data_IF_013491091197
#
_entry.id   IF_013491091197
#
_cell.length_a   1.000
_cell.length_b   1.000
_cell.length_c   1.000
_cell.angle_alpha   90.00
_cell.angle_beta   90.00
_cell.angle_gamma   90.00
#
_symmetry.space_group_name_H-M   'P 1'
#
loop_
_entity.id
_entity.type
_entity.pdbx_description
1 polymer ?
#
# COMPACT_ATOMS: atom_id res chain seq x y z
N UNK A 1 14.10 -13.87 -18.67
CA UNK A 1 13.96 -13.84 -19.81
C UNK A 1 12.59 -13.13 -20.54
N UNK A 2 11.94 -13.73 -20.68
CA UNK A 2 10.64 -13.48 -21.13
C UNK A 2 9.69 -12.14 -20.32
N UNK A 3 10.03 -12.10 -19.35
CA UNK A 3 9.06 -10.74 -18.82
C UNK A 3 9.92 -9.40 -19.13
N UNK A 4 10.71 -9.22 -18.66
CA UNK A 4 10.70 -8.07 -19.11
C UNK A 4 10.67 -6.74 -20.76
N UNK A 5 10.75 -8.08 -21.46
CA UNK A 5 10.21 -7.60 -22.86
C UNK A 5 8.78 -7.25 -22.87
N UNK A 6 7.58 -7.62 -21.76
CA UNK A 6 6.59 -7.33 -21.83
C UNK A 6 6.05 -6.25 -21.33
N UNK A 7 7.04 -5.72 -20.32
CA UNK A 7 6.43 -4.86 -19.76
C UNK A 7 6.49 -3.25 -20.52
N UNK A 8 7.78 -2.67 -20.79
CA UNK A 8 8.50 -1.50 -21.79
C UNK A 8 6.72 -1.48 -22.30
N UNK A 9 6.53 -2.07 -23.76
CA UNK A 9 5.84 -1.90 -24.48
C UNK A 9 4.10 -1.58 -24.41
N UNK A 10 4.07 -2.58 -23.10
CA UNK A 10 3.09 -2.47 -22.37
C UNK A 10 2.54 -1.23 -21.60
N UNK A 11 3.39 -0.42 -21.25
CA UNK A 11 3.72 1.01 -20.14
C UNK A 11 3.79 2.17 -21.73
N UNK A 12 4.22 1.80 -22.60
CA UNK A 12 4.29 2.65 -23.20
C UNK A 12 3.06 2.52 -24.08
N UNK A 13 2.33 1.60 -24.66
CA UNK A 13 0.53 1.53 -24.90
C UNK A 13 -0.15 2.10 -23.75
N UNK A 14 -0.34 1.74 -22.42
CA UNK A 14 -0.95 2.53 -21.92
C UNK A 14 -0.43 4.14 -21.68
N UNK A 15 0.70 4.98 -21.64
CA UNK A 15 1.11 6.42 -21.41
C UNK A 15 0.41 7.01 -22.89
N UNK A 16 0.64 5.91 -24.09
CA UNK A 16 0.04 6.80 -25.00
C UNK A 16 -1.76 6.75 -25.62
N UNK A 17 -2.50 5.61 -24.68
CA UNK A 17 -3.87 5.65 -24.48
C UNK A 17 -4.39 6.42 -23.47
N UNK A 18 -3.46 7.08 -22.47
CA UNK A 18 -3.88 8.04 -21.05
C UNK A 18 -3.75 9.29 -21.78
N UNK A 19 -2.24 9.43 -22.02
CA UNK A 19 -2.26 10.76 -22.98
C UNK A 19 -3.56 11.57 -24.19
N UNK A 20 -3.79 10.54 -24.86
CA UNK A 20 -4.77 11.16 -25.35
C UNK A 20 -6.01 10.97 -24.82
N UNK A 21 -6.78 10.23 -23.62
CA UNK A 21 -7.83 10.32 -22.78
C UNK A 21 -7.78 11.41 -22.06
N UNK A 22 -6.60 12.27 -21.60
CA UNK A 22 -6.71 12.88 -20.64
C UNK A 22 -6.61 14.58 -21.97
N UNK A 23 -6.79 14.36 -23.01
CA UNK A 23 -6.44 15.63 -24.11
C UNK A 23 -5.14 16.47 -24.11
N UNK A 24 -4.04 15.56 -23.54
CA UNK A 24 -3.04 16.54 -23.33
C UNK A 24 -2.29 16.56 -25.03
N UNK A 25 -3.00 16.55 -26.06
CA UNK A 25 -2.51 16.86 -27.35
C UNK A 25 -3.35 17.77 -27.39
N UNK A 26 -4.20 18.39 -27.51
CA UNK A 26 -4.61 19.51 -27.59
C UNK A 26 -4.31 21.07 -27.00
N UNK A 27 -4.60 21.92 -27.93
CA UNK A 27 -3.44 23.06 -28.24
C UNK A 27 -4.20 23.60 -26.23
N UNK A 28 -4.89 23.68 -25.99
CA UNK A 28 -5.77 24.69 -24.86
C UNK A 28 -6.43 22.98 -23.55
N UNK A 29 -5.94 23.55 -22.32
CA UNK A 29 -6.53 22.15 -21.67
C UNK A 29 -8.21 22.64 -21.33
N UNK A 30 -8.80 21.62 -20.94
CA UNK A 30 -10.41 21.64 -20.74
C UNK A 30 -10.52 22.83 -21.26
N UNK A 31 -10.96 23.42 -22.87
CA UNK A 31 -11.72 24.92 -23.59
C UNK A 31 -11.35 25.85 -22.57
N UNK A 32 -9.91 25.71 -21.74
CA UNK A 32 -9.15 26.82 -21.33
C UNK A 32 -8.51 27.76 -21.90
N UNK A 33 -8.56 28.70 -21.78
CA UNK A 33 -7.74 30.01 -22.22
C UNK A 33 -5.61 29.51 -21.70
N UNK A 34 -5.80 28.35 -20.82
CA UNK A 34 -4.39 28.09 -20.24
C UNK A 34 -4.06 26.52 -20.68
N UNK A 35 -2.43 26.33 -20.85
CA UNK A 35 -1.91 25.37 -21.36
C UNK A 35 -2.06 24.27 -19.93
N UNK A 36 -1.68 23.17 -20.00
CA UNK A 36 -1.61 22.39 -19.32
C UNK A 36 -0.46 22.67 -18.22
N UNK A 37 0.68 23.48 -18.47
CA UNK A 37 1.60 23.71 -17.72
C UNK A 37 1.42 25.42 -16.84
N UNK A 38 0.69 26.10 -17.64
CA UNK A 38 -0.18 27.28 -16.84
C UNK A 38 -1.21 26.77 -15.90
N UNK A 39 -1.84 25.69 -15.99
CA UNK A 39 -2.66 25.10 -15.22
C UNK A 39 -2.39 24.75 -14.08
N UNK A 40 -1.39 23.93 -13.96
CA UNK A 40 -0.71 23.53 -13.29
C UNK A 40 0.22 24.05 -12.17
N UNK A 41 1.14 25.29 -12.77
CA UNK A 41 1.18 26.23 -12.04
C UNK A 41 0.64 27.02 -11.55
N UNK A 42 -0.33 27.60 -12.08
CA UNK A 42 -1.83 27.87 -11.29
C UNK A 42 -2.53 26.94 -10.26
N UNK A 43 -2.57 26.39 -9.90
CA UNK A 43 -2.81 24.51 -9.00
C UNK A 43 -1.65 25.24 -7.74
N UNK A 44 -0.80 25.26 -8.43
CA UNK A 44 0.70 25.29 -7.34
C UNK A 44 0.58 26.37 -6.49
N UNK A 45 0.23 27.47 -7.10
CA UNK A 45 0.19 28.79 -6.52
C UNK A 45 -0.70 28.62 -5.85
N UNK A 46 -1.84 28.16 -6.12
CA UNK A 46 -3.15 28.42 -4.81
C UNK A 46 -3.17 27.28 -3.69
N UNK A 47 -2.74 26.49 -3.96
CA UNK A 47 -2.60 24.98 -2.72
C UNK A 47 -0.75 24.81 -2.27
N UNK A 48 -0.05 25.92 -2.28
CA UNK A 48 1.29 25.75 -1.61
C UNK A 48 1.22 27.41 -1.14
N UNK A 49 1.54 26.69 0.59
CA UNK A 49 1.73 28.45 1.48
C UNK A 49 2.94 28.48 1.35
N UNK A 50 2.73 30.18 1.10
CA UNK A 50 4.28 31.04 0.87
C UNK A 50 4.77 30.54 -0.29
N UNK A 51 4.21 29.94 -1.87
CA UNK A 51 4.81 29.76 -2.72
C UNK A 51 5.89 30.58 -3.13
N UNK A 52 6.79 30.14 -3.77
CA UNK A 52 8.02 30.70 -4.55
C UNK A 52 8.28 30.17 -5.95
N UNK A 53 8.83 31.21 -6.78
CA UNK A 53 9.47 30.83 -8.13
C UNK A 53 10.06 29.42 -7.69
N UNK A 54 10.88 28.94 -7.23
CA UNK A 54 12.09 28.56 -7.21
C UNK A 54 11.34 26.98 -6.37
N UNK A 55 10.19 27.00 -5.14
CA UNK A 55 9.75 25.79 -4.98
C UNK A 55 8.68 25.49 -6.32
N UNK A 56 8.64 26.07 -7.21
CA UNK A 56 7.69 26.05 -8.81
C UNK A 56 8.73 25.05 -9.79
N UNK A 57 9.69 25.53 -10.05
CA UNK A 57 10.94 24.90 -10.78
C UNK A 57 11.03 23.48 -9.77
N UNK A 58 11.18 23.70 -8.70
CA UNK A 58 11.75 21.77 -8.15
C UNK A 58 10.16 21.11 -7.77
N UNK A 59 9.52 21.47 -7.80
CA UNK A 59 7.88 20.60 -7.52
C UNK A 59 7.97 20.32 -9.29
N UNK A 60 7.78 21.45 -10.25
CA UNK A 60 7.01 20.84 -11.11
C UNK A 60 8.44 20.86 -12.55
N UNK A 61 9.36 20.49 -12.04
CA UNK A 61 10.56 20.01 -13.21
C UNK A 61 10.63 21.03 -13.89
N UNK A 62 10.26 22.44 -14.33
CA UNK A 62 10.27 23.35 -15.32
C UNK A 62 11.42 24.44 -15.52
N UNK A 63 11.86 24.57 -16.63
CA UNK A 63 12.92 25.31 -17.04
C UNK A 63 12.25 26.85 -16.72
N UNK A 64 13.46 27.41 -15.71
CA UNK A 64 13.33 28.62 -15.20
C UNK A 64 12.67 30.02 -15.86
N UNK A 65 12.83 29.83 -17.39
CA UNK A 65 13.08 31.30 -17.65
C UNK A 65 11.73 30.83 -18.36
N UNK A 66 11.28 29.45 -18.96
CA UNK A 66 9.73 29.00 -19.11
C UNK A 66 8.64 29.61 -17.92
N UNK A 67 9.06 29.34 -16.78
CA UNK A 67 7.62 29.51 -15.29
C UNK A 67 8.36 31.22 -15.67
N UNK A 68 8.90 32.37 -15.35
CA UNK A 68 9.29 33.47 -16.02
C UNK A 68 8.24 34.13 -16.46
N UNK A 69 8.30 33.20 -18.27
CA UNK A 69 7.35 33.69 -18.84
C UNK A 69 5.47 33.46 -18.27
N UNK A 70 5.50 32.40 -17.75
CA UNK A 70 4.11 31.83 -17.35
C UNK A 70 4.03 32.97 -15.97
N UNK A 71 4.72 33.16 -15.29
CA UNK A 71 4.36 34.10 -14.04
C UNK A 71 4.22 35.52 -14.40
N UNK A 72 4.89 36.30 -15.56
CA UNK A 72 4.64 37.61 -16.60
C UNK A 72 3.14 37.77 -16.91
N UNK A 73 2.91 36.17 -17.52
CA UNK A 73 1.54 36.39 -18.29
C UNK A 73 0.49 36.49 -17.24
N UNK A 74 0.70 35.90 -15.81
CA UNK A 74 -0.46 35.89 -14.90
C UNK A 74 -0.67 37.14 -14.16
N UNK A 75 0.54 37.97 -13.85
CA UNK A 75 0.38 39.45 -13.92
C UNK A 75 -0.20 39.97 -14.65
N UNK A 76 0.23 40.07 -16.00
CA UNK A 76 -0.74 40.76 -17.27
C UNK A 76 -2.01 40.89 -16.89
N UNK A 77 -2.54 39.28 -16.75
CA UNK A 77 -4.15 38.87 -16.37
C UNK A 77 -4.67 39.39 -15.22
N UNK A 78 -3.64 39.28 -14.41
CA UNK A 78 -4.35 40.04 -13.02
C UNK A 78 -4.65 38.39 -12.34
N UNK A 79 -3.95 37.45 -12.46
CA UNK A 79 -4.81 36.25 -11.83
C UNK A 79 -3.51 36.03 -10.67
N UNK A 80 -2.58 36.53 -10.51
CA UNK A 80 -1.44 36.14 -9.54
C UNK A 80 -0.89 37.71 -8.96
N UNK A 81 -0.50 37.69 -7.85
CA UNK A 81 0.21 38.99 -7.31
C UNK A 81 1.44 38.55 -6.38
N UNK A 82 2.60 39.45 -6.39
CA UNK A 82 3.98 38.83 -5.51
C UNK A 82 3.67 39.82 -4.34
N UNK A 83 4.14 39.42 -3.22
CA UNK A 83 4.59 40.03 -1.89
C UNK A 83 6.03 39.26 -1.22
N UNK A 84 6.29 41.01 -1.58
CA UNK A 84 8.04 40.48 -0.61
C UNK A 84 8.56 40.06 0.43
N UNK A 85 9.23 38.88 0.71
CA UNK A 85 9.22 38.09 2.02
C UNK A 85 10.06 39.04 3.29
N UNK A 86 9.58 39.50 3.75
CA UNK A 86 10.15 40.14 4.85
C UNK A 86 11.53 39.63 5.50
N UNK A 87 11.93 38.04 5.42
CA UNK A 87 12.82 37.62 6.08
C UNK A 87 13.97 37.55 4.84
N UNK A 88 13.80 37.77 3.91
CA UNK A 88 14.53 38.09 2.03
C UNK A 88 14.05 38.82 1.64
N UNK A 89 14.79 39.85 1.26
CA UNK A 89 14.31 40.99 0.81
C UNK A 89 14.40 40.74 -0.72
N UNK A 90 14.60 39.73 -1.56
CA UNK A 90 15.41 38.89 -3.04
C UNK A 90 14.42 37.98 -3.02
N UNK A 91 13.82 37.53 -2.23
CA UNK A 91 12.56 36.09 -2.86
C UNK A 91 10.93 36.47 -2.44
N UNK A 92 10.27 36.21 -3.58
CA UNK A 92 8.44 37.13 -3.49
C UNK A 92 7.96 35.40 -3.29
N UNK A 93 7.32 35.66 -2.69
CA UNK A 93 6.04 35.28 -2.71
C UNK A 93 5.14 35.31 -3.69
N UNK A 94 4.28 33.85 -4.01
CA UNK A 94 3.15 34.59 -5.19
C UNK A 94 1.93 33.98 -4.28
N UNK A 95 0.89 34.60 -4.58
CA UNK A 95 -0.31 34.43 -4.50
C UNK A 95 -1.65 34.65 -6.01
N UNK A 96 -2.47 34.10 -5.56
CA UNK A 96 -3.88 34.14 -6.47
C UNK A 96 -4.38 35.86 -5.79
N UNK A 97 -4.90 36.56 -6.98
CA UNK A 97 -5.97 37.44 -6.86
C UNK A 97 -7.28 36.86 -6.64
N UNK A 98 -7.99 37.03 -6.66
CA UNK A 98 -9.60 37.30 -6.40
C UNK A 98 -10.03 36.38 -7.93
N UNK A 99 -9.94 36.91 -9.17
CA UNK A 99 -9.56 36.68 -10.19
C UNK A 99 -8.55 35.56 -10.53
N UNK A 100 -7.78 34.88 -9.82
CA UNK A 100 -7.03 34.15 -9.98
C UNK A 100 -7.46 32.90 -9.15
N UNK A 101 -8.30 32.98 -7.78
CA UNK A 101 -9.38 31.87 -7.63
C UNK A 101 -10.46 31.48 -7.91
N UNK A 102 -11.08 32.25 -8.87
CA UNK A 102 -12.29 32.07 -9.49
C UNK A 102 -11.25 31.43 -10.41
N UNK A 103 -10.57 31.61 -11.52
CA UNK A 103 -10.07 31.28 -12.48
C UNK A 103 -9.46 29.63 -12.23
N UNK A 104 -8.80 29.44 -10.92
CA UNK A 104 -8.73 28.25 -10.58
C UNK A 104 -10.07 26.97 -10.34
N UNK A 105 -10.66 27.97 -9.71
CA UNK A 105 -12.36 27.05 -8.91
C UNK A 105 -12.83 26.47 -10.52
N UNK A 106 -12.71 27.75 -11.56
CA UNK A 106 -13.86 27.08 -12.83
C UNK A 106 -12.74 26.08 -13.71
N UNK A 107 -11.44 25.99 -13.37
CA UNK A 107 -10.46 24.91 -14.05
C UNK A 107 -10.96 23.91 -13.36
N UNK A 108 -10.68 23.61 -11.89
CA UNK A 108 -11.19 22.50 -11.35
C UNK A 108 -12.34 21.80 -11.56
N UNK A 109 -13.16 22.67 -11.72
CA UNK A 109 -14.61 22.31 -12.33
C UNK A 109 -14.70 21.84 -13.12
N UNK A 110 -14.16 22.24 -14.31
CA UNK A 110 -13.83 21.63 -15.70
C UNK A 110 -13.10 20.60 -15.63
N UNK A 111 -12.54 20.35 -14.97
CA UNK A 111 -11.41 18.86 -14.86
C UNK A 111 -11.92 17.92 -14.04
N UNK A 112 -12.82 17.91 -13.05
CA UNK A 112 -13.60 17.48 -12.51
C UNK A 112 -15.32 16.43 -12.91
N UNK A 113 -15.44 17.22 -14.07
CA UNK A 113 -16.67 17.32 -14.83
C UNK A 113 -15.66 16.09 -16.01
N UNK A 114 -15.02 16.61 -16.81
CA UNK A 114 -14.08 16.06 -17.58
C UNK A 114 -13.76 14.43 -17.01
N UNK A 115 -13.28 14.15 -15.35
CA UNK A 115 -13.00 12.74 -14.93
C UNK A 115 -14.15 12.46 -14.83
N UNK A 116 -15.32 12.78 -14.49
CA UNK A 116 -16.98 12.33 -14.11
C UNK A 116 -17.58 12.07 -15.56
N UNK A 117 -17.36 12.89 -16.48
CA UNK A 117 -17.86 12.23 -17.92
C UNK A 117 -16.52 10.95 -18.25
N UNK A 118 -15.92 10.71 -17.90
CA UNK A 118 -14.95 9.69 -18.61
C UNK A 118 -15.21 8.74 -17.66
N UNK A 119 -15.46 8.62 -16.26
CA UNK A 119 -16.20 6.95 -15.76
C UNK A 119 -17.47 6.26 -15.38
N UNK A 120 -18.83 8.07 -16.22
CA UNK A 120 -20.16 7.69 -15.52
C UNK A 120 -21.01 6.68 -16.54
N UNK A 121 -20.21 6.15 -17.07
CA UNK A 121 -20.53 4.86 -17.85
C UNK A 121 -20.63 3.60 -17.47
N UNK A 122 -19.41 3.80 -16.60
CA UNK A 122 -18.60 2.47 -15.88
C UNK A 122 -19.54 1.67 -14.99
N UNK A 123 -19.52 0.98 -14.04
CA UNK A 123 -20.40 0.35 -13.21
C UNK A 123 -19.06 0.88 -11.61
N UNK A 124 -19.92 0.88 -10.93
CA UNK A 124 -19.16 1.15 -9.46
C UNK A 124 -17.68 0.73 -9.49
N UNK A 125 -17.74 -0.83 -9.39
CA UNK A 125 -16.70 -1.42 -9.29
C UNK A 125 -15.49 -1.10 -9.80
N UNK A 126 -15.65 -1.35 -11.23
CA UNK A 126 -14.77 -0.40 -12.17
C UNK A 126 -14.29 0.81 -12.02
N UNK A 127 -14.98 1.65 -11.65
CA UNK A 127 -14.67 2.89 -10.85
C UNK A 127 -14.06 3.07 -10.05
N UNK A 128 -13.93 2.20 -9.22
CA UNK A 128 -13.44 1.97 -7.56
C UNK A 128 -11.90 1.53 -8.33
N UNK A 129 -11.86 0.57 -9.12
CA UNK A 129 -10.56 -0.21 -9.54
C UNK A 129 -9.85 0.58 -10.82
N UNK A 130 -10.12 1.38 -11.34
CA UNK A 130 -9.46 2.61 -11.78
C UNK A 130 -8.82 3.57 -11.11
N UNK A 131 -9.47 4.32 -10.08
CA UNK A 131 -8.88 4.98 -8.97
C UNK A 131 -7.69 4.18 -7.98
N UNK A 132 -7.80 3.24 -7.66
CA UNK A 132 -6.94 2.18 -7.26
C UNK A 132 -5.70 2.08 -7.65
N UNK A 133 -6.23 1.77 -8.90
CA UNK A 133 -4.46 1.35 -10.05
C UNK A 133 -4.27 2.58 -10.09
N UNK A 134 -4.47 3.75 -10.41
CA UNK A 134 -3.69 5.53 -10.65
C UNK A 134 -3.47 5.02 -9.16
N UNK A 135 -3.41 5.40 -8.01
CA UNK A 135 -3.37 5.52 -6.92
C UNK A 135 -1.82 4.76 -6.75
N UNK A 136 -1.71 2.96 -7.39
CA UNK A 136 -0.60 2.06 -7.14
C UNK A 136 -0.04 2.59 -8.13
N UNK A 137 0.25 3.51 -9.47
CA UNK A 137 0.79 3.71 -10.36
C UNK A 137 1.45 4.84 -10.20
N UNK A 138 0.78 5.94 -8.86
CA UNK A 138 1.36 6.83 -9.08
C UNK A 138 2.33 6.58 -7.61
N UNK A 139 2.53 6.03 -7.16
CA UNK A 139 3.06 5.63 -5.56
C UNK A 139 4.24 5.06 -6.07
N UNK A 140 4.30 3.83 -7.06
CA UNK A 140 5.36 2.74 -7.60
C UNK A 140 6.42 3.89 -7.94
N UNK A 141 5.88 5.06 -8.70
CA UNK A 141 6.85 5.94 -9.84
C UNK A 141 7.16 7.41 -8.83
N UNK A 142 6.41 7.74 -7.36
CA UNK A 142 7.29 8.51 -6.79
C UNK A 142 8.54 8.24 -6.11
N UNK A 143 9.29 9.34 -6.24
CA UNK A 143 10.59 9.55 -5.99
C UNK A 143 10.61 9.10 -4.30
N UNK A 144 9.48 9.80 -3.40
CA UNK A 144 9.24 9.69 -1.79
C UNK A 144 8.27 8.59 -1.95
N UNK A 145 8.38 7.19 -2.08
CA UNK A 145 7.24 6.22 -1.52
C UNK A 145 6.91 6.87 -0.16
N UNK A 146 6.05 7.68 -0.06
CA UNK A 146 5.31 7.99 1.19
C UNK A 146 5.13 6.23 2.06
N UNK A 147 5.59 7.02 3.47
CA UNK A 147 5.89 5.61 4.16
C UNK A 147 4.98 4.89 4.49
N UNK A 148 4.76 3.73 3.53
CA UNK A 148 3.27 2.80 3.51
C UNK A 148 2.75 2.80 5.01
N UNK A 149 1.78 3.46 5.13
CA UNK A 149 1.56 3.87 6.51
C UNK A 149 0.48 2.91 7.10
N UNK A 150 1.81 1.37 7.87
CA UNK A 150 1.07 0.20 7.82
C UNK A 150 0.19 0.47 8.88
N UNK A 151 -1.07 -0.26 9.31
CA UNK A 151 -1.66 -0.45 10.07
C UNK A 151 -1.77 -1.79 10.36
N UNK A 152 -2.22 -1.87 11.88
CA UNK A 152 -2.54 -3.01 12.51
C UNK A 152 -3.49 -3.62 13.23
N UNK A 153 -4.74 -4.05 12.44
CA UNK A 153 -5.96 -4.26 13.20
C UNK A 153 -6.00 -5.94 13.51
N UNK A 154 -7.47 -6.11 14.79
CA UNK A 154 -7.44 -7.42 14.92
C UNK A 154 -8.93 -7.23 14.89
N UNK A 155 -9.79 -7.11 14.15
CA UNK A 155 -11.32 -6.80 14.08
C UNK A 155 -11.19 -7.55 12.63
N UNK A 156 -11.49 -8.85 11.96
CA UNK A 156 -12.01 -9.76 11.15
C UNK A 156 -13.05 -8.97 10.24
N UNK A 157 -13.14 -8.81 9.12
CA UNK A 157 -14.28 -8.43 8.21
C UNK A 157 -14.52 -9.56 7.20
N UNK A 158 -15.80 -9.40 6.71
CA UNK A 158 -16.18 -10.40 5.66
C UNK A 158 -15.42 -9.96 4.43
N UNK A 159 -14.59 -11.34 3.83
CA UNK A 159 -13.13 -10.89 2.62
C UNK A 159 -12.26 -11.19 3.31
N UNK A 160 -11.52 -10.86 4.46
CA UNK A 160 -10.50 -10.92 5.16
C UNK A 160 -9.90 -12.33 4.82
N UNK A 161 -10.85 -13.18 5.39
CA UNK A 161 -10.52 -14.79 5.20
C UNK A 161 -10.23 -15.73 4.05
N UNK A 162 -10.75 -15.32 2.90
CA UNK A 162 -10.35 -15.49 1.48
C UNK A 162 -9.78 -14.73 1.24
N UNK A 163 -9.01 -13.18 1.38
CA UNK A 163 -7.42 -12.79 1.23
C UNK A 163 -6.60 -13.85 1.60
N UNK A 164 -6.73 -14.09 2.90
CA UNK A 164 -5.53 -15.03 3.33
C UNK A 164 -5.56 -15.82 3.00
N UNK A 165 -6.48 -16.93 2.59
CA UNK A 165 -6.38 -18.37 1.63
C UNK A 165 -5.71 -17.90 0.62
N UNK A 166 -6.14 -16.94 -0.20
CA UNK A 166 -5.29 -16.58 -1.29
C UNK A 166 -3.86 -16.27 -1.47
N UNK A 167 -3.90 -15.17 -0.37
CA UNK A 167 -1.95 -15.16 -0.42
C UNK A 167 -1.76 -16.52 0.38
N UNK A 168 -1.77 -17.32 1.06
CA UNK A 168 -0.86 -18.54 1.22
C UNK A 168 -0.69 -19.41 0.21
N UNK A 169 -2.31 -19.44 -0.69
CA UNK A 169 -2.01 -20.30 -1.55
C UNK A 169 -0.74 -20.42 -2.96
N UNK A 170 -0.77 -18.75 -2.85
CA UNK A 170 0.10 -18.03 -3.67
C UNK A 170 1.34 -17.55 -3.29
N UNK A 171 2.03 -17.31 -2.33
CA UNK A 171 2.76 -17.42 -1.46
C UNK A 171 3.63 -18.60 -1.83
N UNK A 172 2.85 -19.44 -0.84
CA UNK A 172 3.53 -20.95 -0.89
C UNK A 172 3.57 -21.92 -1.94
N UNK A 173 3.14 -21.92 -3.25
CA UNK A 173 3.15 -22.07 -4.47
C UNK A 173 4.10 -21.27 -5.23
N UNK A 174 4.66 -20.22 -5.07
CA UNK A 174 5.89 -19.52 -5.99
C UNK A 174 7.06 -19.87 -4.51
N UNK A 175 7.09 -19.60 -3.27
CA UNK A 175 8.47 -19.62 -3.02
C UNK A 175 8.64 -21.64 -2.16
N UNK A 176 7.60 -22.32 -2.10
CA UNK A 176 7.86 -23.22 -1.36
C UNK A 176 7.50 -24.61 -2.46
N UNK A 177 6.85 -24.17 -3.49
CA UNK A 177 6.30 -25.07 -4.87
C UNK A 177 5.28 -26.32 -4.60
N UNK A 178 4.68 -25.53 -3.27
CA UNK A 178 3.35 -26.24 -2.93
C UNK A 178 1.99 -26.20 -4.01
N UNK A 179 1.39 -27.39 -3.87
CA UNK A 179 0.45 -27.49 -4.94
C UNK A 179 -0.98 -27.00 -4.52
N UNK A 180 -2.13 -26.58 -5.01
CA UNK A 180 -3.46 -26.96 -4.57
C UNK A 180 -4.41 -27.23 -3.37
N UNK A 181 -3.32 -28.83 -2.88
CA UNK A 181 -4.07 -29.21 -1.54
C UNK A 181 -3.81 -28.63 -0.79
N UNK A 182 -2.33 -27.76 -0.80
CA UNK A 182 -1.87 -26.48 0.59
C UNK A 182 -2.63 -25.78 0.80
N UNK A 183 -3.89 -25.27 -0.47
CA UNK A 183 -4.33 -24.24 -0.56
C UNK A 183 -6.18 -24.21 0.01
N UNK A 184 -6.23 -25.96 0.14
CA UNK A 184 -7.00 -26.92 0.52
C UNK A 184 -7.61 -26.74 1.89
N UNK A 185 -6.23 -27.23 2.61
CA UNK A 185 -5.39 -27.62 4.28
C UNK A 185 -6.00 -26.00 4.48
N UNK A 186 -5.27 -25.01 3.50
CA UNK A 186 -5.47 -23.94 4.54
C UNK A 186 -6.75 -23.22 4.79
N UNK A 187 -7.90 -23.76 3.76
CA UNK A 187 -9.47 -22.91 3.80
C UNK A 187 -10.08 -23.74 4.60
N UNK A 188 -9.67 -25.47 4.65
CA UNK A 188 -10.26 -26.08 5.97
C UNK A 188 -9.61 -25.34 7.60
N UNK A 189 -8.53 -25.28 7.56
CA UNK A 189 -7.98 -24.59 8.69
C UNK A 189 -8.62 -23.45 9.46
N UNK A 190 -9.07 -21.97 8.36
CA UNK A 190 -9.65 -21.28 8.52
C UNK A 190 -11.04 -21.45 8.57
N UNK A 191 -12.03 -22.45 8.45
CA UNK A 191 -13.46 -22.75 8.65
C UNK A 191 -13.51 -23.43 10.00
N UNK A 192 -12.31 -24.26 10.19
CA UNK A 192 -12.21 -24.71 11.34
C UNK A 192 -12.68 -23.55 12.20
N UNK A 193 -11.54 -22.99 11.93
CA UNK A 193 -10.94 -21.33 13.41
C UNK A 193 -12.95 -20.68 13.23
N UNK A 194 -13.75 -20.31 12.02
CA UNK A 194 -14.73 -19.33 11.91
C UNK A 194 -15.92 -20.64 12.57
N UNK A 195 -15.72 -21.64 13.09
CA UNK A 195 -16.77 -22.74 13.94
C UNK A 195 -17.00 -22.28 15.27
N UNK A 196 -15.14 -22.22 15.61
CA UNK A 196 -15.14 -22.00 17.37
C UNK A 196 -14.54 -20.49 17.82
N UNK A 197 -14.53 -19.79 16.77
CA UNK A 197 -13.55 -18.30 16.75
C UNK A 197 -14.57 -18.00 18.44
N UNK A 198 -13.32 -17.68 19.33
CA UNK A 198 -13.54 -16.38 20.53
C UNK A 198 -12.58 -15.40 20.84
N UNK A 199 -13.64 -14.15 20.22
CA UNK A 199 -12.56 -12.96 20.67
C UNK A 199 -11.60 -12.89 22.09
N UNK A 200 -12.47 -13.34 23.15
CA UNK A 200 -11.76 -13.41 24.38
C UNK A 200 -10.75 -14.62 24.48
N UNK A 201 -10.29 -15.24 23.58
CA UNK A 201 -9.26 -16.20 23.70
C UNK A 201 -8.36 -16.34 22.57
N UNK A 202 -8.79 -16.02 21.33
CA UNK A 202 -8.38 -16.12 20.03
C UNK A 202 -8.59 -14.66 19.72
N UNK A 203 -7.39 -14.36 18.66
CA UNK A 203 -6.89 -12.71 18.24
C UNK A 203 -6.28 -13.55 17.02
N UNK A 204 -6.55 -12.39 15.82
CA UNK A 204 -5.96 -12.24 14.81
C UNK A 204 -5.30 -10.38 14.21
N UNK A 205 -3.95 -10.28 14.21
CA UNK A 205 -3.65 -9.56 13.94
C UNK A 205 -3.29 -9.53 12.40
N UNK A 206 -3.80 -8.01 11.46
CA UNK A 206 -3.95 -7.81 10.23
C UNK A 206 -2.99 -6.75 9.62
N UNK A 207 -2.05 -6.85 9.25
CA UNK A 207 -1.40 -5.66 8.78
C UNK A 207 -2.04 -5.00 7.57
N UNK A 208 -2.03 -3.88 7.67
CA UNK A 208 -3.22 -3.60 6.15
C UNK A 208 -1.67 -2.10 5.54
N UNK A 209 -1.93 -2.23 4.29
CA UNK A 209 -1.59 -0.80 3.63
C UNK A 209 -1.99 -0.31 2.79
N UNK A 210 -2.74 0.68 2.68
CA UNK A 210 -3.69 1.19 1.66
C UNK A 210 -4.92 0.37 1.49
N UNK A 211 -5.28 -0.05 2.36
CA UNK A 211 -6.61 -0.64 2.81
C UNK A 211 -6.65 -2.44 2.20
N UNK A 212 -4.83 -2.72 1.38
CA UNK A 212 -4.96 -4.12 1.29
C UNK A 212 -4.18 -5.01 2.69
N UNK A 213 -4.58 -6.07 2.55
CA UNK A 213 -4.10 -7.08 3.68
C UNK A 213 -2.28 -7.41 3.15
N UNK A 214 -1.56 -6.91 4.08
CA UNK A 214 0.13 -7.22 3.46
C UNK A 214 0.61 -7.86 4.58
N UNK A 215 -0.20 -8.46 5.45
CA UNK A 215 0.30 -9.83 6.09
C UNK A 215 -0.50 -9.69 7.61
N UNK A 216 -0.21 -11.20 8.22
CA UNK A 216 -0.90 -11.48 9.20
C UNK A 216 -0.47 -12.32 10.37
N UNK A 217 -1.01 -12.43 11.46
CA UNK A 217 -0.14 -13.35 12.51
C UNK A 217 -1.35 -13.59 13.58
N UNK A 218 -1.71 -15.15 13.98
CA UNK A 218 -3.08 -15.00 14.76
C UNK A 218 -2.35 -15.91 16.00
N UNK A 219 -3.26 -15.70 16.96
CA UNK A 219 -2.91 -16.84 18.62
C UNK A 219 -4.58 -17.35 18.50
N UNK A 220 -4.60 -18.40 18.49
CA UNK A 220 -5.41 -19.81 18.78
C UNK A 220 -5.42 -20.05 20.05
N UNK A 221 -6.56 -20.35 20.31
CA UNK A 221 -6.64 -20.97 21.92
C UNK A 221 -6.81 -22.36 21.78
N UNK A 222 -5.74 -23.20 22.14
CA UNK A 222 -5.41 -24.60 22.57
C UNK A 222 -5.91 -25.54 23.47
N UNK A 223 -5.67 -24.58 25.01
CA UNK A 223 -6.07 -24.52 25.96
C UNK A 223 -5.92 -24.00 26.99
N UNK A 224 -6.31 -23.67 28.34
CA UNK A 224 -6.15 -22.39 29.08
C UNK A 224 -5.20 -22.02 29.52
N UNK A 225 -3.70 -22.96 29.33
CA UNK A 225 -2.36 -23.06 29.39
C UNK A 225 -1.63 -22.65 27.82
N UNK A 226 -1.81 -23.37 27.09
CA UNK A 226 -1.53 -23.34 25.72
C UNK A 226 -1.94 -22.77 24.58
N UNK A 227 -1.17 -21.84 24.06
CA UNK A 227 -2.13 -21.32 22.38
C UNK A 227 -1.19 -21.88 21.65
N UNK A 228 -1.72 -21.55 20.16
CA UNK A 228 -0.92 -21.55 19.08
C UNK A 228 -0.77 -20.56 17.86
N UNK A 229 0.03 -20.61 17.63
CA UNK A 229 0.43 -19.27 16.65
C UNK A 229 0.61 -19.78 15.11
N UNK A 230 -0.77 -19.04 14.73
CA UNK A 230 -0.52 -19.69 13.05
C UNK A 230 -0.84 -18.49 12.07
N UNK A 231 -0.99 -18.91 10.81
CA UNK A 231 -0.95 -18.38 9.45
C UNK A 231 -0.36 -16.66 9.97
N UNK A 232 1.00 -16.72 10.21
CA UNK A 232 2.23 -15.83 10.56
C UNK A 232 2.62 -15.45 9.02
N UNK A 233 2.54 -14.71 8.22
CA UNK A 233 2.57 -14.22 7.10
C UNK A 233 2.82 -12.91 6.74
N UNK A 234 3.37 -12.61 5.91
CA UNK A 234 3.61 -11.06 4.82
C UNK A 234 3.55 -11.34 3.41
N UNK A 235 3.53 -10.51 2.83
CA UNK A 235 3.68 -9.90 1.26
C UNK A 235 4.63 -10.05 0.79
N UNK A 236 5.24 -10.42 0.45
CA UNK A 236 6.96 -10.49 -0.27
C UNK A 236 7.03 -8.64 -0.27
N UNK A 237 6.50 -7.85 -0.96
CA UNK A 237 6.74 -6.70 -0.25
C UNK A 237 6.58 -6.00 0.19
N UNK A 238 6.14 -6.44 1.35
CA UNK A 238 6.16 -6.06 2.97
C UNK A 238 7.35 -6.52 3.90
N UNK A 239 8.44 -7.50 3.02
CA UNK A 239 9.20 -8.02 4.30
C UNK A 239 10.32 -6.87 4.40
N UNK A 240 11.38 -7.23 4.98
CA UNK A 240 12.47 -6.36 5.53
C UNK A 240 12.45 -4.92 6.15
N UNK A 241 10.96 -4.74 6.37
CA UNK A 241 10.53 -3.72 7.05
C UNK A 241 10.08 -3.61 8.44
N UNK A 242 10.90 -4.61 9.25
CA UNK A 242 10.33 -4.98 10.43
C UNK A 242 9.01 -5.13 10.84
N UNK A 243 8.11 -5.31 10.18
CA UNK A 243 7.12 -5.89 10.44
C UNK A 243 6.40 -7.56 10.89
N UNK A 244 7.13 -8.13 10.39
CA UNK A 244 7.03 -9.37 10.60
C UNK A 244 7.52 -9.41 12.69
N UNK A 245 8.73 -8.85 12.72
CA UNK A 245 9.04 -8.91 14.35
C UNK A 245 8.03 -7.94 14.91
N UNK A 246 7.47 -7.21 14.92
CA UNK A 246 6.01 -6.04 15.43
C UNK A 246 5.35 -7.18 15.64
N UNK A 247 4.25 -8.14 14.16
CA UNK A 247 3.28 -8.85 14.41
C UNK A 247 3.63 -10.06 15.49
N UNK A 248 5.20 -10.97 15.38
CA UNK A 248 5.28 -11.62 16.42
C UNK A 248 5.57 -11.11 17.89
N UNK A 249 6.20 -9.69 18.13
CA UNK A 249 6.40 -9.16 19.35
C UNK A 249 4.33 -8.97 20.21
N UNK A 250 3.47 -8.42 19.53
CA UNK A 250 2.06 -8.01 19.78
C UNK A 250 1.61 -9.77 19.98
N UNK A 251 1.70 -10.87 18.99
CA UNK A 251 1.47 -11.89 19.43
C UNK A 251 1.98 -12.82 20.82
N UNK A 252 3.11 -12.74 20.78
CA UNK A 252 3.59 -12.84 22.31
C UNK A 252 3.65 -12.57 23.18
N UNK A 253 3.22 -10.44 23.20
CA UNK A 253 2.58 -10.15 24.09
C UNK A 253 1.32 -10.53 24.36
N UNK A 254 0.65 -10.68 23.84
CA UNK A 254 -0.77 -10.98 24.13
C UNK A 254 -0.93 -12.02 24.70
N UNK A 255 0.04 -13.58 24.32
CA UNK A 255 0.06 -14.43 25.60
C UNK A 255 0.33 -14.48 26.84
N UNK A 256 0.93 -13.42 26.91
CA UNK A 256 1.82 -12.97 28.47
C UNK A 256 0.52 -12.70 29.17
N UNK A 257 -0.18 -11.47 28.54
CA UNK A 257 -1.47 -10.65 28.74
C UNK A 257 -2.55 -11.06 29.27
N UNK A 258 -2.47 -12.72 28.83
CA UNK A 258 -3.68 -14.02 29.06
C UNK A 258 -3.11 -14.79 29.81
N UNK A 259 -2.21 -14.99 30.49
CA UNK A 259 -1.41 -16.07 31.17
C UNK A 259 -1.27 -17.08 30.94
N UNK A 260 -0.58 -17.44 28.87
CA UNK A 260 -0.71 -18.95 28.60
C UNK A 260 0.83 -18.92 29.14
N UNK A 261 0.85 -20.53 28.95
CA UNK A 261 1.94 -20.84 29.59
C UNK A 261 2.95 -20.96 28.76
N UNK A 262 2.37 -21.68 27.55
CA UNK A 262 3.45 -22.10 26.32
C UNK A 262 2.72 -21.35 24.94
N UNK A 263 3.16 -21.24 23.93
CA UNK A 263 3.26 -21.19 22.34
C UNK A 263 3.89 -22.02 22.09
N UNK A 264 2.56 -22.45 21.01
CA UNK A 264 3.36 -23.55 19.83
C UNK A 264 2.84 -23.58 18.46
N UNK A 265 4.28 -23.66 17.52
CA UNK A 265 3.50 -23.38 16.20
C UNK A 265 3.97 -24.61 15.65
N UNK A 266 3.67 -24.69 13.82
CA UNK A 266 3.83 -25.62 13.26
C UNK A 266 4.44 -24.83 11.89
N UNK A 267 5.31 -25.29 11.47
CA UNK A 267 6.06 -24.88 10.35
C UNK A 267 6.88 -25.42 9.09
N UNK A 268 7.21 -25.35 8.51
CA UNK A 268 8.15 -26.25 7.49
C UNK A 268 9.27 -26.10 7.17
N UNK A 269 10.64 -26.77 7.15
CA UNK A 269 11.59 -26.84 6.71
C UNK A 269 12.00 -25.32 5.70
N UNK A 270 11.15 -25.47 5.13
CA UNK A 270 11.62 -23.80 3.58
C UNK A 270 11.37 -23.21 4.25
N UNK A 271 10.52 -22.63 5.54
CA UNK A 271 10.33 -21.28 5.84
C UNK A 271 11.45 -20.86 6.65
N UNK A 272 12.77 -20.72 6.04
CA UNK A 272 13.72 -19.89 6.82
C UNK A 272 13.72 -19.02 7.79
N UNK A 273 13.16 -18.24 6.90
CA UNK A 273 13.36 -16.63 7.71
C UNK A 273 12.49 -16.94 8.59
N UNK A 274 11.25 -17.19 9.01
CA UNK A 274 10.19 -17.31 9.87
C UNK A 274 10.72 -17.90 11.42
N UNK A 275 11.69 -19.31 10.65
CA UNK A 275 12.17 -19.93 11.73
C UNK A 275 13.13 -19.52 12.36
N UNK A 276 14.00 -18.77 11.51
CA UNK A 276 15.48 -17.63 11.84
C UNK A 276 14.37 -16.65 13.32
N UNK A 277 13.39 -16.24 12.93
CA UNK A 277 12.29 -15.07 13.73
C UNK A 277 12.52 -16.30 15.03
N UNK A 278 11.41 -17.45 15.00
CA UNK A 278 11.14 -17.61 16.06
C UNK A 278 11.96 -18.18 16.85
N UNK A 279 13.31 -18.56 16.65
CA UNK A 279 14.18 -19.17 17.47
C UNK A 279 14.86 -17.74 17.74
N UNK A 280 15.10 -17.08 17.45
CA UNK A 280 15.32 -15.58 18.24
C UNK A 280 14.25 -15.01 19.33
N UNK A 281 13.21 -15.63 18.90
CA UNK A 281 12.23 -14.86 20.02
C UNK A 281 12.17 -15.71 20.98
N UNK A 282 12.81 -16.88 21.30
CA UNK A 282 12.70 -17.84 22.30
C UNK A 282 12.37 -19.42 22.21
N UNK A 283 11.72 -19.51 21.00
CA UNK A 283 10.72 -20.75 20.30
C UNK A 283 12.33 -22.03 20.06
N UNK A 284 11.76 -22.79 20.81
CA UNK A 284 12.55 -24.05 20.59
C UNK A 284 11.62 -25.41 19.70
N UNK A 285 12.52 -25.95 18.49
CA UNK A 285 11.93 -27.23 17.74
C UNK A 285 12.03 -28.12 18.99
N UNK A 286 10.65 -28.76 19.04
CA UNK A 286 10.53 -29.97 19.67
C UNK A 286 10.19 -31.39 18.75
N UNK A 287 9.36 -31.10 17.63
CA UNK A 287 9.79 -32.36 16.81
C UNK A 287 9.63 -31.83 15.38
N UNK A 288 9.80 -33.10 14.98
CA UNK A 288 9.60 -33.09 13.32
C UNK A 288 9.09 -34.53 13.00
N UNK A 289 8.38 -34.40 11.44
CA UNK A 289 7.75 -35.35 10.58
C UNK A 289 7.77 -34.90 9.31
N UNK A 290 8.22 -36.18 8.20
CA UNK A 290 8.02 -36.17 6.86
C UNK A 290 6.84 -36.09 6.55
N UNK A 291 6.59 -34.91 5.39
CA UNK A 291 4.64 -34.91 4.84
C UNK A 291 4.95 -34.45 3.34
N UNK A 292 4.53 -35.29 2.74
CA UNK A 292 4.19 -35.26 1.34
C UNK A 292 2.63 -34.80 0.51
N UNK A 293 2.06 -34.27 1.50
CA UNK A 293 0.73 -34.47 1.12
C UNK A 293 0.29 -32.71 0.38
N UNK A 294 1.36 -31.90 -0.26
CA UNK A 294 1.34 -30.71 -0.67
C UNK A 294 2.16 -31.18 -2.32
N UNK A 295 2.19 -31.73 -2.68
CA UNK A 295 2.87 -32.19 -3.31
C UNK A 295 4.08 -32.65 -4.08
N UNK A 296 5.14 -32.39 -3.35
CA UNK A 296 6.30 -32.26 -2.70
C UNK A 296 6.61 -32.74 -1.34
N UNK A 297 7.92 -33.90 -1.33
CA UNK A 297 8.47 -34.20 -0.10
C UNK A 297 8.61 -32.77 0.87
N UNK A 298 8.07 -32.75 2.10
CA UNK A 298 9.13 -31.23 3.10
C UNK A 298 8.81 -32.06 4.47
N UNK A 299 9.27 -31.19 5.23
CA UNK A 299 9.65 -31.52 6.73
C UNK A 299 9.06 -30.34 7.77
N UNK A 300 7.91 -31.01 7.90
CA UNK A 300 7.09 -30.07 9.01
C UNK A 300 7.84 -30.42 10.38
N UNK A 301 7.82 -29.14 10.84
CA UNK A 301 8.37 -28.84 12.40
C UNK A 301 7.58 -28.20 13.49
N UNK A 302 7.50 -28.62 14.64
CA UNK A 302 6.77 -27.85 15.74
C UNK A 302 8.03 -27.56 17.01
N UNK A 303 7.66 -26.25 16.59
CA UNK A 303 8.20 -25.10 17.96
C UNK A 303 7.39 -25.02 19.06
N UNK A 304 8.27 -24.77 19.90
CA UNK A 304 7.34 -24.45 21.84
C UNK A 304 8.18 -23.41 21.88
N UNK A 305 7.43 -22.07 23.06
CA UNK A 305 8.08 -21.20 23.59
C UNK A 305 7.52 -21.52 24.97
N UNK A 306 8.03 -21.40 26.12
CA UNK A 306 7.43 -21.44 27.36
C UNK A 306 7.82 -20.20 28.09
N UNK A 307 6.74 -19.30 28.29
CA UNK A 307 6.24 -18.23 28.41
C UNK A 307 7.13 -17.42 29.42
N UNK A 308 7.29 -18.53 30.47
CA UNK A 308 7.79 -18.30 31.73
C UNK A 308 9.01 -17.66 32.24
N UNK A 309 9.92 -18.64 30.82
CA UNK A 309 11.29 -18.42 31.03
C UNK A 309 12.24 -17.39 29.61
N UNK A 310 11.21 -16.64 28.92
CA UNK A 310 11.32 -15.80 27.96
C UNK A 310 11.31 -14.57 28.44
#
# INVERSE_FOLDING_TARGET
MGSEMSLIPTIRKFNRFYTKVLGLLDKHLLDSNFSLSEARVLYEIGNTEHCTARMLIDLLSIDAGYLSRILKRFEKLGVIYRVQSEKDGRSFFLYLSSLGEETLLKMNTLSDNQIRNMIIGLPYQSQVSIARSMTNIERELSDNPTERSVSIRTELKPGDVGMLIHMHGWIYAKECGYNLFFEGYVCKTFYDLLQTYSSDKDRLWLAEANGEIIGSIAIISHSNEKAQLRWFMLHPDARGMGLGKKLLHEAISYCKERDYQFIFLETTEDQKTAIGMYVKAGFQKISEQENESWGKRHIEQTYELNLHEA
#
